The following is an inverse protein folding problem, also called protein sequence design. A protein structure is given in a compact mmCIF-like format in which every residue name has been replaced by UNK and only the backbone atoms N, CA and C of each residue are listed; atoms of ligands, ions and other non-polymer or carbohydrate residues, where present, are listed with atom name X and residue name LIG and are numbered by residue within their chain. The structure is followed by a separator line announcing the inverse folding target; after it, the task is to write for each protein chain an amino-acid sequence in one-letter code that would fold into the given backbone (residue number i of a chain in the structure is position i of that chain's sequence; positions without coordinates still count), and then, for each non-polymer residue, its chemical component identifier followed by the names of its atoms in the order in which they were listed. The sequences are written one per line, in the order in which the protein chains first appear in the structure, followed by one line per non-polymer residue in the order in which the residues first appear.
data_IF_521308752286
#
_entry.id   IF_521308752286
#
_cell.length_a   1.000
_cell.length_b   1.000
_cell.length_c   1.000
_cell.angle_alpha   90.00
_cell.angle_beta   90.00
_cell.angle_gamma   90.00
#
_symmetry.space_group_name_H-M   'P 1'
#
loop_
_entity.id
_entity.type
_entity.pdbx_description
1 polymer ?
#
# COMPACT_ATOMS: atom_id res chain seq x y z
N UNK A 1 -11.20 19.29 4.09
CA UNK A 1 -10.37 18.76 4.67
C UNK A 1 -10.46 17.81 5.91
N UNK A 2 -10.76 18.02 6.84
CA UNK A 2 -11.78 17.18 7.79
C UNK A 2 -12.63 16.19 7.18
N UNK A 3 -13.63 16.27 6.23
CA UNK A 3 -14.45 15.23 5.85
C UNK A 3 -13.53 14.03 4.09
N UNK A 4 -12.70 14.99 4.24
CA UNK A 4 -11.44 14.10 2.89
C UNK A 4 -10.91 13.20 3.64
N UNK A 5 -10.23 13.53 5.18
CA UNK A 5 -9.04 12.45 5.69
C UNK A 5 -10.23 11.26 6.38
N UNK A 6 -11.09 11.73 6.87
CA UNK A 6 -12.07 10.80 7.14
C UNK A 6 -12.89 10.21 5.82
N UNK A 7 -12.96 10.21 4.80
CA UNK A 7 -13.12 9.34 3.71
C UNK A 7 -11.99 8.60 3.11
N UNK A 8 -10.66 9.33 2.79
CA UNK A 8 -9.58 8.50 2.69
C UNK A 8 -9.67 7.65 3.61
N UNK A 9 -9.53 7.25 5.22
CA UNK A 9 -9.91 6.20 6.05
C UNK A 9 -10.85 5.24 5.74
N UNK A 10 -11.87 5.91 5.77
CA UNK A 10 -13.24 4.92 5.24
C UNK A 10 -12.83 4.21 4.18
N UNK A 11 -12.34 4.59 2.98
CA UNK A 11 -12.26 3.48 1.83
C UNK A 11 -11.21 3.09 2.30
N UNK A 12 -9.91 3.23 2.72
CA UNK A 12 -9.30 2.33 3.18
C UNK A 12 -9.48 1.10 3.83
N UNK A 13 -10.03 1.56 5.13
CA UNK A 13 -10.96 0.38 5.65
C UNK A 13 -12.06 -0.59 4.91
N UNK A 14 -12.69 0.03 4.38
CA UNK A 14 -14.06 -0.96 3.62
C UNK A 14 -12.90 -1.62 2.07
N UNK A 15 -11.61 -1.03 1.86
CA UNK A 15 -10.74 -1.77 1.20
C UNK A 15 -9.96 -3.22 1.90
N UNK A 16 -9.37 -2.64 2.80
CA UNK A 16 -8.85 -3.37 4.09
C UNK A 16 -10.05 -4.90 3.81
N UNK A 17 -11.36 -4.85 4.81
CA UNK A 17 -12.43 -5.28 4.76
C UNK A 17 -12.67 -6.26 3.87
N UNK A 18 -12.53 -5.81 2.84
CA UNK A 18 -12.94 -6.51 1.38
C UNK A 18 -11.81 -7.11 1.36
N UNK A 19 -10.99 -6.87 0.99
CA UNK A 19 -9.49 -8.35 0.50
C UNK A 19 -9.93 -9.49 1.46
N UNK A 20 -9.83 -8.85 2.94
CA UNK A 20 -9.15 -9.79 3.78
C UNK A 20 -9.98 -10.93 4.26
N UNK A 21 -11.83 -10.47 3.99
CA UNK A 21 -12.82 -11.23 4.06
C UNK A 21 -13.10 -12.18 2.96
N UNK A 22 -13.20 -11.37 1.68
CA UNK A 22 -14.18 -11.52 0.88
C UNK A 22 -13.64 -12.24 -0.30
N UNK A 23 -11.73 -12.06 -0.41
CA UNK A 23 -10.92 -12.07 -0.99
C UNK A 23 -11.47 -11.10 -2.82
N UNK A 24 -12.59 -10.81 -2.57
CA UNK A 24 -13.16 -10.24 -3.69
C UNK A 24 -12.19 -8.74 -4.56
N UNK A 25 -12.29 -8.69 -5.84
CA UNK A 25 -11.84 -7.29 -6.28
C UNK A 25 -12.40 -6.60 -6.15
N UNK A 26 -11.74 -5.62 -5.05
CA UNK A 26 -12.65 -4.29 -4.69
C UNK A 26 -12.74 -3.33 -5.84
N UNK A 27 -13.84 -2.30 -5.87
CA UNK A 27 -13.94 -1.38 -6.72
C UNK A 27 -13.05 -0.88 -7.35
N UNK A 28 -12.28 -0.52 -8.42
CA UNK A 28 -11.39 0.74 -9.24
C UNK A 28 -11.98 1.88 -8.90
N UNK A 29 -13.25 2.35 -8.82
CA UNK A 29 -13.74 3.63 -8.00
C UNK A 29 -13.36 4.23 -7.05
N UNK A 30 -13.19 3.46 -6.16
CA UNK A 30 -12.73 3.83 -4.83
C UNK A 30 -10.95 4.49 -5.25
N UNK A 31 -10.07 3.48 -5.85
CA UNK A 31 -9.10 4.02 -6.19
C UNK A 31 -8.72 5.33 -6.50
N UNK A 32 -9.72 5.36 -7.69
CA UNK A 32 -10.05 6.67 -8.29
C UNK A 32 -10.44 7.98 -7.72
N UNK A 33 -11.24 7.56 -6.65
CA UNK A 33 -12.22 8.56 -5.59
C UNK A 33 -11.04 8.83 -4.46
N UNK A 34 -10.46 8.29 -4.04
CA UNK A 34 -9.17 8.58 -3.05
C UNK A 34 -8.63 9.78 -3.59
N UNK A 35 -7.74 9.17 -4.89
CA UNK A 35 -6.81 9.77 -5.32
C UNK A 35 -7.17 11.19 -6.06
N UNK A 36 -8.13 11.51 -6.22
CA UNK A 36 -8.90 12.71 -6.38
C UNK A 36 -9.04 14.17 -5.37
N UNK A 37 -9.02 12.98 -4.05
CA UNK A 37 -8.87 14.28 -2.70
C UNK A 37 -7.53 14.80 -2.30
N UNK A 38 -7.43 15.78 -2.42
CA UNK A 38 -6.07 15.89 -1.50
C UNK A 38 -5.85 15.19 -0.38
N UNK A 39 -4.55 15.17 0.37
CA UNK A 39 -4.41 14.36 1.61
C UNK A 39 -4.06 16.07 2.52
N UNK A 40 -4.60 16.10 3.90
CA UNK A 40 -4.58 17.06 4.31
C UNK A 40 -3.44 17.10 5.21
N UNK A 41 -3.04 15.75 5.44
CA UNK A 41 -1.96 15.65 6.50
C UNK A 41 -1.16 14.08 6.30
N UNK A 42 -0.05 13.81 7.21
CA UNK A 42 0.52 13.01 7.10
C UNK A 42 0.04 11.52 7.20
N UNK A 43 -1.08 11.23 7.79
CA UNK A 43 -1.90 10.51 8.06
C UNK A 43 -2.95 9.94 6.80
N UNK A 44 -3.19 10.79 6.44
CA UNK A 44 -4.14 10.65 4.91
C UNK A 44 -3.02 10.02 3.79
N UNK A 45 -1.83 10.68 3.64
CA UNK A 45 -0.95 10.12 2.61
C UNK A 45 -0.05 8.62 2.73
N UNK A 46 -0.13 8.45 4.08
CA UNK A 46 0.33 6.90 4.40
C UNK A 46 -0.69 6.38 4.30
N UNK A 47 -2.23 6.61 4.12
CA UNK A 47 -3.23 4.98 4.08
C UNK A 47 -3.39 5.50 2.39
N UNK A 48 -3.25 6.54 1.32
CA UNK A 48 -3.14 6.53 0.06
C UNK A 48 -2.24 5.35 0.30
N UNK A 49 -0.79 5.52 0.65
CA UNK A 49 0.35 4.58 0.15
C UNK A 49 -0.14 2.92 0.44
N UNK A 50 -0.59 2.77 1.55
CA UNK A 50 -1.34 1.73 2.05
C UNK A 50 -2.32 1.53 0.95
N UNK A 51 -3.15 1.88 0.76
CA UNK A 51 -4.33 1.24 -0.71
C UNK A 51 -3.80 1.45 -1.52
N UNK A 52 -2.24 1.73 -1.80
CA UNK A 52 -1.83 1.74 -3.53
C UNK A 52 -1.14 -0.21 -3.03
N UNK A 53 -0.47 -0.19 -2.12
CA UNK A 53 0.19 -1.50 -1.71
C UNK A 53 -0.98 -2.64 -2.02
N UNK A 54 -1.65 -2.59 -1.31
CA UNK A 54 -2.76 -3.09 -1.49
C UNK A 54 -3.55 -3.58 -2.56
N UNK A 55 -3.43 -3.04 -3.54
CA UNK A 55 -3.59 -2.81 -4.57
C UNK A 55 -2.81 -3.66 -5.80
N UNK A 56 -1.72 -3.38 -6.05
CA UNK A 56 -0.59 -3.64 -6.26
C UNK A 56 -0.22 -5.29 -6.29
N UNK A 57 -0.84 -6.07 -7.30
CA UNK A 57 -0.33 -7.35 -7.10
C UNK A 57 0.68 -7.66 -7.16
N UNK A 58 0.81 -7.08 -8.32
CA UNK A 58 2.85 -6.94 -8.96
C UNK A 58 3.74 -7.08 -7.69
N UNK A 59 3.58 -6.84 -6.81
CA UNK A 59 4.15 -7.25 -5.27
C UNK A 59 4.37 -8.53 -4.64
N UNK A 60 2.99 -8.89 -5.02
CA UNK A 60 3.08 -10.16 -3.91
C UNK A 60 3.93 -11.23 -4.22
N UNK A 61 4.85 -11.43 -5.49
CA UNK A 61 5.18 -12.34 -5.45
C UNK A 61 6.16 -11.98 -6.36
N UNK A 62 7.87 -12.73 -6.21
CA UNK A 62 9.01 -12.72 -6.74
C UNK A 62 9.09 -12.86 -8.08
N UNK A 63 7.91 -13.70 -8.65
CA UNK A 63 8.46 -13.76 -10.15
C UNK A 63 7.62 -12.59 -10.93
N UNK A 64 7.57 -11.60 -10.47
CA UNK A 64 7.03 -10.30 -11.32
C UNK A 64 8.23 -9.15 -10.56
N UNK A 65 9.56 -9.45 -11.13
CA UNK A 65 10.71 -8.55 -10.95
C UNK A 65 9.87 -7.20 -11.22
N UNK A 66 9.32 -6.39 -9.63
CA UNK A 66 8.72 -5.06 -9.71
C UNK A 66 9.95 -4.06 -10.41
N UNK A 67 9.98 -3.09 -11.02
CA UNK A 67 10.25 -1.66 -11.31
C UNK A 67 11.10 -1.07 -10.76
N UNK A 68 12.31 0.01 -11.42
CA UNK A 68 12.52 0.60 -10.05
C UNK A 68 12.03 1.56 -9.36
N UNK A 69 10.69 1.86 -10.19
CA UNK A 69 9.80 2.64 -9.75
C UNK A 69 9.21 2.22 -8.58
N UNK A 70 8.51 1.07 -8.79
CA UNK A 70 7.82 0.45 -7.85
C UNK A 70 8.92 -0.17 -6.95
N UNK A 71 9.67 -0.13 -6.58
CA UNK A 71 10.96 -0.44 -5.75
C UNK A 71 10.88 0.79 -4.68
N UNK A 72 11.14 1.66 -5.61
CA UNK A 72 11.33 3.22 -4.50
C UNK A 72 9.95 3.74 -4.15
N UNK A 73 8.50 3.39 -4.42
CA UNK A 73 7.65 3.45 -4.14
C UNK A 73 7.14 2.53 -3.10
N UNK A 74 7.87 1.07 -3.08
CA UNK A 74 7.10 0.26 -2.24
C UNK A 74 8.59 1.01 -0.85
N UNK A 75 9.97 1.23 -1.05
CA UNK A 75 10.45 1.49 0.13
C UNK A 75 9.91 2.49 0.95
N UNK A 76 9.52 4.07 -0.03
CA UNK A 76 8.76 5.20 0.16
C UNK A 76 7.26 4.73 1.70
N UNK A 77 6.65 3.31 0.65
CA UNK A 77 5.49 3.24 1.38
C UNK A 77 5.64 2.50 2.96
N UNK A 78 7.10 2.09 2.99
CA UNK A 78 7.48 1.46 4.26
C UNK A 78 7.78 2.03 5.25
N UNK A 79 8.56 2.91 4.75
CA UNK A 79 9.17 3.78 5.47
C UNK A 79 8.04 5.43 5.90
N UNK A 80 7.19 5.64 5.36
CA UNK A 80 5.55 6.26 5.79
C UNK A 80 5.24 5.20 6.98
N UNK A 81 4.57 4.22 6.71
CA UNK A 81 4.55 3.36 7.81
C UNK A 81 4.67 3.80 8.93
N UNK A 82 6.05 3.15 8.90
CA UNK A 82 7.12 3.38 10.25
C UNK A 82 7.03 4.50 11.03
N UNK A 83 7.48 5.80 10.03
CA UNK A 83 7.51 7.11 10.64
C UNK A 83 6.18 7.53 11.25
N UNK A 84 4.93 7.11 10.47
CA UNK A 84 3.74 6.98 11.43
C UNK A 84 2.75 6.51 12.49
N UNK A 85 3.56 5.03 12.88
CA UNK A 85 3.81 4.12 13.47
C UNK A 85 2.29 3.43 13.63
N UNK A 86 2.21 3.21 12.13
CA UNK A 86 0.93 2.78 11.42
C UNK A 86 1.26 1.28 10.80
N UNK A 87 2.05 0.89 11.21
CA UNK A 87 2.74 -0.78 10.57
C UNK A 87 1.43 -1.97 10.00
N UNK A 88 0.43 -1.73 11.80
CA UNK A 88 -0.95 -2.20 11.54
C UNK A 88 -1.65 -1.91 9.78
N UNK A 89 -1.73 -1.03 9.25
CA UNK A 89 -2.04 -0.67 7.93
C UNK A 89 -1.40 -1.73 7.01
N UNK A 90 0.18 -2.39 6.75
CA UNK A 90 0.96 -3.27 6.36
C UNK A 90 0.31 -4.19 6.05
N UNK A 91 -0.32 -4.85 4.86
CA UNK A 91 -0.74 -6.04 4.12
C UNK A 91 0.11 -7.15 4.88
N UNK A 92 -0.63 -8.19 5.03
CA UNK A 92 -0.12 -9.27 6.01
C UNK A 92 1.65 -9.58 5.63
N UNK A 93 1.27 -10.15 4.06
CA UNK A 93 2.88 -10.70 3.13
C UNK A 93 3.66 -9.37 3.48
N UNK A 94 3.34 -8.42 3.74
CA UNK A 94 4.87 -7.43 3.65
C UNK A 94 5.37 -7.48 5.14
N UNK A 95 5.06 -8.20 6.18
CA UNK A 95 5.06 -8.42 7.33
C UNK A 95 5.81 -9.87 7.65
N UNK A 96 5.54 -10.77 6.97
CA UNK A 96 6.06 -12.16 6.76
C UNK A 96 6.95 -12.32 5.98
N UNK A 97 6.95 -11.28 4.89
CA UNK A 97 8.49 -11.33 4.32
C UNK A 97 9.31 -10.56 4.25
N UNK A 98 10.35 -10.76 4.58
CA UNK A 98 11.95 -9.41 4.37
C UNK A 98 11.74 -9.33 2.72
N UNK A 99 10.77 -8.55 2.39
CA UNK A 99 11.18 -8.24 0.67
C UNK A 99 11.82 -7.67 0.25
N UNK A 100 12.03 -6.94 0.89
CA UNK A 100 13.14 -5.85 0.90
C UNK A 100 14.62 -6.90 0.76
N UNK A 101 15.53 -7.72 1.11
CA UNK A 101 16.04 -8.41 1.73
C UNK A 101 16.03 -9.66 0.36
N UNK A 102 15.21 -9.90 -0.18
CA UNK A 102 14.89 -10.95 -1.06
C UNK A 102 14.95 -10.12 -2.84
N UNK A 103 14.24 -8.70 -2.37
CA UNK A 103 14.54 -8.20 -4.02
C UNK A 103 16.26 -8.07 -3.99
N UNK A 104 16.85 -7.48 -2.84
CA UNK A 104 18.38 -6.73 -3.29
C UNK A 104 19.15 -8.19 -2.89
N UNK A 105 19.02 -8.94 -2.96
CA UNK A 105 19.35 -10.25 -3.61
C UNK A 105 19.51 -10.82 -4.66
N UNK A 106 18.20 -10.49 -5.56
CA UNK A 106 18.19 -10.95 -7.32
C UNK A 106 18.84 -9.48 -7.64
N UNK A 107 18.95 -8.58 -7.37
CA UNK A 107 19.42 -7.23 -7.93
C UNK A 107 20.84 -7.39 -7.82
N UNK A 108 21.63 -8.32 -6.87
CA UNK A 108 22.82 -8.51 -7.04
C UNK A 108 23.73 -9.83 -8.07
N UNK A 109 22.70 -10.52 -8.12
CA UNK A 109 22.48 -11.48 -9.53
C UNK A 109 22.49 -11.35 -10.77
N UNK A 110 21.80 -10.16 -11.32
CA UNK A 110 22.19 -9.40 -12.90
C UNK A 110 22.88 -8.59 -13.35
#
# INVERSE_FOLDING_TARGET
MEQDSRFIELAFRMWREIKEKDGADTPRYLLSAVSSVPSADWDDLVLKLALWRWVHEGLERPASRPDQMDQLVYSIYRDALKLAGREDYAKPVDNETEFFSEMLSDSRAA
#
